data_IF_163977146989
#
_entry.id   IF_163977146989
#
_cell.length_a   1.000
_cell.length_b   1.000
_cell.length_c   1.000
_cell.angle_alpha   90.00
_cell.angle_beta   90.00
_cell.angle_gamma   90.00
#
_symmetry.space_group_name_H-M   'P 1'
#
loop_
_entity.id
_entity.type
_entity.pdbx_description
1 polymer ?
#
# COMPACT_ATOMS: atom_id res chain seq x y z
N UNK A 1 13.48 -9.75 -4.41
CA UNK A 1 13.50 -8.69 -3.20
C UNK A 1 12.56 -7.96 -3.32
N UNK A 2 11.70 -7.14 -3.01
CA UNK A 2 10.58 -5.90 -3.35
C UNK A 2 11.62 -4.71 -2.67
N UNK A 3 11.95 -3.48 -2.55
CA UNK A 3 12.46 -2.37 -2.36
C UNK A 3 11.07 -1.33 -1.59
N UNK A 4 11.58 -0.41 -0.57
CA UNK A 4 10.82 0.16 -0.21
C UNK A 4 10.34 1.05 -0.85
N UNK A 5 11.01 1.26 -1.54
CA UNK A 5 11.41 2.71 -2.55
C UNK A 5 10.30 2.36 -3.84
N UNK A 6 10.61 1.01 -4.00
CA UNK A 6 9.49 0.42 -5.30
C UNK A 6 8.15 0.82 -5.02
N UNK A 7 7.87 -0.18 -3.82
CA UNK A 7 6.41 -0.63 -3.21
C UNK A 7 6.07 0.88 -2.77
N UNK A 8 6.60 2.41 -2.80
CA UNK A 8 6.45 3.06 -2.41
C UNK A 8 5.84 4.04 -3.50
N UNK A 9 6.14 3.34 -5.05
CA UNK A 9 6.22 4.23 -6.32
C UNK A 9 5.19 3.46 -6.74
N UNK A 10 4.60 2.13 -6.43
CA UNK A 10 3.34 1.27 -6.77
C UNK A 10 2.30 1.80 -6.16
N UNK A 11 2.39 2.59 -4.65
CA UNK A 11 1.49 2.75 -3.96
C UNK A 11 0.67 3.94 -3.72
N UNK A 12 1.60 5.33 -4.33
CA UNK A 12 1.74 6.56 -4.89
C UNK A 12 0.73 6.23 -6.36
N UNK A 13 1.45 6.05 -7.28
CA UNK A 13 0.61 5.31 -8.64
C UNK A 13 -0.94 4.19 -8.51
N UNK A 14 -1.00 3.48 -7.49
CA UNK A 14 -2.65 3.52 -6.69
C UNK A 14 -3.57 3.81 -6.96
N UNK A 15 -3.08 5.41 -5.45
CA UNK A 15 -4.41 6.39 -5.62
C UNK A 15 -4.22 7.40 -5.80
N UNK A 16 -5.22 8.19 -6.64
CA UNK A 16 -5.63 9.21 -7.38
C UNK A 16 -5.43 10.22 -6.45
N UNK A 17 -4.66 11.03 -7.08
CA UNK A 17 -4.92 12.83 -6.62
C UNK A 17 -3.87 12.80 -5.12
N UNK A 18 -2.38 11.63 -5.27
CA UNK A 18 -1.40 11.72 -4.28
C UNK A 18 -0.78 12.49 -5.09
N UNK A 19 0.22 13.58 -4.75
CA UNK A 19 1.64 13.73 -5.12
C UNK A 19 2.88 13.04 -4.88
N UNK A 20 3.48 12.84 -6.47
CA UNK A 20 4.34 11.97 -6.20
C UNK A 20 5.43 12.25 -5.02
N UNK A 21 5.93 10.77 -4.52
CA UNK A 21 7.27 11.64 -3.03
C UNK A 21 7.09 11.93 -1.99
N UNK A 22 5.33 11.87 -1.71
CA UNK A 22 4.85 12.39 -0.80
C UNK A 22 4.76 11.84 0.37
N UNK A 23 4.63 10.42 0.06
CA UNK A 23 3.98 8.98 0.60
C UNK A 23 5.47 8.80 1.06
N UNK A 24 5.72 8.67 2.56
CA UNK A 24 7.03 7.46 3.01
C UNK A 24 6.48 6.28 3.92
N UNK A 25 7.40 5.53 4.12
CA UNK A 25 7.17 4.12 4.92
C UNK A 25 6.60 4.47 6.50
N UNK A 26 6.50 6.47 6.95
CA UNK A 26 5.91 6.50 8.26
C UNK A 26 4.66 6.86 7.77
N UNK A 27 3.81 7.18 7.06
CA UNK A 27 2.83 7.46 6.13
C UNK A 27 1.49 7.14 6.98
N UNK A 28 0.69 7.24 7.84
CA UNK A 28 -0.23 6.49 7.73
C UNK A 28 -1.57 6.57 6.62
N UNK A 29 -1.66 6.24 6.07
CA UNK A 29 -2.19 5.74 4.76
C UNK A 29 -3.80 6.29 5.00
N UNK A 30 -4.20 5.57 5.82
CA UNK A 30 -5.81 5.90 6.63
C UNK A 30 -6.00 7.70 7.09
N UNK A 31 -5.01 8.16 7.58
CA UNK A 31 -5.27 9.65 7.72
C UNK A 31 -4.98 10.49 6.65
N UNK A 32 -4.86 9.86 5.05
CA UNK A 32 -4.50 10.93 4.02
C UNK A 32 -6.33 11.71 3.57
N UNK A 33 -6.22 12.42 3.32
CA UNK A 33 -7.44 13.47 2.90
C UNK A 33 -8.17 12.57 1.63
N UNK A 34 -7.12 11.96 0.60
CA UNK A 34 -7.58 11.61 -0.51
C UNK A 34 -7.53 10.13 -0.10
N UNK A 35 -8.02 9.47 0.94
CA UNK A 35 -8.06 7.75 1.53
C UNK A 35 -9.43 7.35 1.42
N UNK A 36 -9.73 7.17 0.22
CA UNK A 36 -11.18 6.73 0.27
C UNK A 36 -11.46 5.64 0.18
N UNK A 37 -13.00 4.96 -0.58
CA UNK A 37 -13.16 3.82 -0.98
C UNK A 37 -12.78 3.56 -2.02
N UNK A 38 -12.08 3.79 -2.50
CA UNK A 38 -11.21 3.37 -4.20
C UNK A 38 -9.96 3.59 -4.00
N UNK A 39 -9.47 4.63 -3.00
CA UNK A 39 -7.94 4.37 -2.59
C UNK A 39 -7.75 3.06 -2.09
N UNK A 40 -8.96 2.88 -1.32
CA UNK A 40 -9.05 0.99 -0.71
C UNK A 40 -8.77 -0.18 -1.54
N UNK A 41 -9.63 -0.29 -2.61
CA UNK A 41 -9.81 -1.18 -3.46
C UNK A 41 -8.58 -0.84 -4.91
N UNK A 42 -8.52 0.40 -5.03
CA UNK A 42 -6.91 0.16 -6.18
C UNK A 42 -5.87 -0.24 -5.31
N UNK A 43 -5.45 0.26 -4.10
CA UNK A 43 -4.90 -0.47 -3.21
C UNK A 43 -4.74 -1.65 -3.15
N UNK A 44 -5.73 -2.99 -2.95
CA UNK A 44 -6.11 -4.48 -2.94
C UNK A 44 -5.62 -4.94 -4.33
N UNK A 45 -5.84 -3.86 -5.49
CA UNK A 45 -6.04 -4.39 -6.52
C UNK A 45 -4.23 -4.55 -7.35
N UNK A 46 -3.69 -3.04 -6.76
CA UNK A 46 -2.03 -2.82 -6.94
C UNK A 46 -1.41 -4.67 -5.92
N UNK A 47 -2.15 -4.41 -4.69
CA UNK A 47 -0.91 -5.97 -4.24
C UNK A 47 -1.43 -6.84 -5.08
N UNK A 48 -2.62 -7.23 -5.72
CA UNK A 48 -2.60 -8.34 -6.35
C UNK A 48 -2.10 -8.61 -7.58
N UNK A 49 -1.87 -7.75 -8.43
CA UNK A 49 -1.17 -7.34 -9.68
C UNK A 49 -0.13 -7.44 -9.46
N UNK A 50 1.08 -6.44 -8.72
CA UNK A 50 2.35 -6.40 -8.81
C UNK A 50 3.08 -7.55 -8.11
N UNK A 51 2.36 -8.16 -6.85
CA UNK A 51 3.07 -8.93 -5.91
C UNK A 51 2.18 -10.13 -5.55
N UNK A 52 0.82 -10.50 -5.87
CA UNK A 52 0.26 -11.56 -6.10
C UNK A 52 -0.27 -11.78 -4.91
N UNK A 53 -0.17 -11.04 -3.75
CA UNK A 53 -0.64 -10.96 -2.28
C UNK A 53 -2.37 -10.62 -1.53
N UNK A 54 -3.39 -11.40 -1.80
CA UNK A 54 -4.24 -11.26 -1.45
C UNK A 54 -4.55 -10.35 0.21
N UNK A 55 -5.18 -9.50 0.43
CA UNK A 55 -4.91 -8.83 1.61
C UNK A 55 -6.78 -8.41 1.23
N UNK A 56 -7.17 -8.71 2.84
CA UNK A 56 -9.00 -8.00 2.70
C UNK A 56 -8.83 -6.47 3.56
N UNK A 57 -9.68 -6.31 3.13
CA UNK A 57 -9.89 -5.01 3.79
C UNK A 57 -9.92 -4.80 4.90
N UNK A 58 -10.50 -5.47 5.81
CA UNK A 58 -10.79 -5.74 7.16
C UNK A 58 -8.99 -5.75 7.43
N UNK A 59 -8.11 -6.56 6.75
CA UNK A 59 -6.64 -6.49 7.19
C UNK A 59 -5.89 -5.56 6.82
N UNK A 60 -6.14 -4.54 5.79
CA UNK A 60 -5.40 -3.35 5.27
C UNK A 60 -5.89 -2.35 6.53
N UNK A 61 -6.66 -2.32 6.63
CA UNK A 61 -7.66 -1.14 7.54
C UNK A 61 -6.83 -1.51 9.17
N UNK A 62 -6.40 -2.78 9.71
CA UNK A 62 -5.44 -3.05 10.72
C UNK A 62 -3.78 -2.53 10.63
N UNK A 63 -3.34 -2.41 9.44
CA UNK A 63 -2.13 -2.06 9.52
C UNK A 63 -1.73 -0.60 9.47
N UNK A 64 -1.25 0.05 10.37
CA UNK A 64 -1.17 1.62 10.77
C UNK A 64 -0.09 2.39 9.99
N UNK A 65 0.55 2.01 8.76
CA UNK A 65 1.06 2.68 8.15
C UNK A 65 1.29 1.78 6.80
N UNK A 66 2.34 2.63 6.04
CA UNK A 66 2.79 1.94 4.54
C UNK A 66 3.60 0.99 4.72
N UNK A 67 4.84 1.49 5.72
CA UNK A 67 5.98 0.07 5.73
C UNK A 67 5.16 -0.86 6.61
N UNK A 68 3.97 -0.86 7.46
CA UNK A 68 3.99 -2.11 7.53
C UNK A 68 2.86 -2.99 7.10
N UNK A 69 2.54 -2.14 6.19
CA UNK A 69 2.00 -2.85 4.53
C UNK A 69 2.97 -3.61 4.06
N UNK A 70 3.91 -2.97 3.57
CA UNK A 70 5.02 -3.04 2.97
C UNK A 70 5.75 -4.45 3.48
N UNK A 71 6.47 -4.47 4.36
CA UNK A 71 6.79 -5.49 5.56
C UNK A 71 5.66 -7.01 5.33
N UNK A 72 4.64 -6.22 5.41
CA UNK A 72 3.25 -8.05 5.64
C UNK A 72 3.63 -8.86 3.85
N UNK A 73 3.41 -7.50 2.99
CA UNK A 73 3.88 -8.10 1.41
C UNK A 73 5.35 -8.70 0.87
N UNK A 74 6.09 -8.49 1.68
CA UNK A 74 7.32 -8.51 1.73
C UNK A 74 7.36 -10.40 2.21
N UNK A 75 6.87 -10.07 3.33
CA UNK A 75 6.64 -11.58 4.20
C UNK A 75 6.21 -12.74 3.41
N UNK A 76 4.76 -12.19 2.57
CA UNK A 76 4.18 -13.02 1.61
C UNK A 76 4.79 -13.71 0.80
N UNK A 77 5.48 -12.47 -0.32
CA UNK A 77 6.41 -13.09 -1.05
C UNK A 77 7.23 -13.45 -1.16
N UNK A 78 8.32 -13.57 -0.17
CA UNK A 78 8.89 -14.67 0.16
C UNK A 78 8.58 -15.90 0.84
N UNK A 79 7.47 -16.02 1.23
CA UNK A 79 6.73 -17.43 1.83
C UNK A 79 7.32 -18.76 0.66
#
# INVERSE_FOLDING_TARGET
MISLDTFLEHFEEAIEDVIPGSINGATHYMELEVWDSLALLTTIAMLDAEYGVHLSATKLKALPSVKCLYEHVAAEVNK
#
